data_IF_621002174234
#
_entry.id   IF_621002174234
#
_cell.length_a   1.000
_cell.length_b   1.000
_cell.length_c   1.000
_cell.angle_alpha   90.00
_cell.angle_beta   90.00
_cell.angle_gamma   90.00
#
_symmetry.space_group_name_H-M   'P 1'
#
loop_
_entity.id
_entity.type
_entity.pdbx_description
1 polymer ?
#
# COMPACT_ATOMS: atom_id res chain seq x y z
N UNK A 1 22.65 -18.47 34.85
CA UNK A 1 22.99 -17.82 36.14
C UNK A 1 23.45 -16.43 36.36
N UNK A 2 23.19 -15.57 37.17
CA UNK A 2 23.81 -14.09 37.10
C UNK A 2 24.90 -14.69 38.25
N UNK A 3 26.00 -13.78 38.41
CA UNK A 3 27.03 -13.64 39.56
C UNK A 3 26.07 -13.32 40.64
N UNK A 4 26.63 -13.84 41.75
CA UNK A 4 26.19 -13.72 43.49
C UNK A 4 26.23 -11.95 43.71
N UNK A 5 25.51 -11.60 44.74
CA UNK A 5 25.77 -10.39 45.20
C UNK A 5 27.13 -10.29 46.05
N UNK A 6 27.45 -11.57 46.93
CA UNK A 6 29.45 -11.63 47.19
C UNK A 6 29.92 -10.32 46.62
N UNK A 7 29.94 -10.41 45.61
CA UNK A 7 30.82 -9.86 44.48
C UNK A 7 29.86 -8.54 43.77
N UNK A 8 29.43 -8.30 44.35
CA UNK A 8 29.30 -6.61 45.06
C UNK A 8 27.49 -6.34 44.93
N UNK A 9 26.91 -5.05 45.31
CA UNK A 9 25.58 -4.61 45.19
C UNK A 9 25.04 -4.57 43.90
N UNK A 10 26.42 -4.10 42.95
CA UNK A 10 25.82 -3.92 41.37
C UNK A 10 25.13 -5.67 40.62
N UNK A 11 25.15 -6.32 41.82
CA UNK A 11 24.76 -7.26 40.89
C UNK A 11 23.38 -7.40 41.29
N UNK A 12 22.21 -6.45 41.68
CA UNK A 12 21.44 -6.60 42.32
C UNK A 12 20.44 -6.09 40.69
N UNK A 13 20.93 -5.58 40.39
CA UNK A 13 20.97 -5.04 38.99
C UNK A 13 21.83 -6.21 37.46
N UNK A 14 20.55 -6.62 36.67
CA UNK A 14 20.59 -7.60 35.79
C UNK A 14 19.50 -6.85 34.98
N UNK A 15 20.23 -6.78 33.69
CA UNK A 15 19.21 -6.68 32.35
C UNK A 15 19.76 -7.52 31.38
N UNK A 16 18.16 -7.96 30.94
CA UNK A 16 18.47 -9.44 29.95
C UNK A 16 17.85 -8.60 28.76
N UNK A 17 18.02 -8.65 27.50
CA UNK A 17 17.48 -8.23 26.25
C UNK A 17 17.66 -9.63 25.53
N UNK A 18 15.98 -9.48 25.00
CA UNK A 18 16.06 -10.20 23.71
C UNK A 18 15.56 -9.77 22.33
N UNK A 19 16.57 -10.30 21.50
CA UNK A 19 15.80 -9.46 20.02
C UNK A 19 14.96 -10.33 19.21
N UNK A 20 13.95 -10.58 18.97
CA UNK A 20 13.34 -11.51 18.50
C UNK A 20 13.52 -11.30 16.57
N UNK A 21 14.21 -10.59 16.23
CA UNK A 21 14.68 -10.31 14.75
C UNK A 21 13.49 -9.63 14.06
N UNK A 22 12.50 -9.74 13.94
CA UNK A 22 11.15 -9.37 13.64
C UNK A 22 10.36 -8.21 14.72
N UNK A 23 9.27 -7.58 14.85
CA UNK A 23 8.47 -7.29 15.34
C UNK A 23 7.38 -8.71 14.89
N UNK A 24 6.61 -8.76 16.84
CA UNK A 24 5.75 -9.88 17.05
C UNK A 24 4.54 -9.04 17.52
N UNK A 25 3.50 -9.99 17.59
CA UNK A 25 2.54 -9.32 18.28
C UNK A 25 2.50 -10.63 19.47
N UNK A 26 2.81 -9.91 20.65
CA UNK A 26 3.22 -10.47 21.70
C UNK A 26 1.91 -10.94 22.70
N UNK A 27 1.45 -12.29 22.81
CA UNK A 27 0.70 -12.33 23.64
C UNK A 27 0.72 -12.78 25.34
N UNK A 28 1.68 -13.48 25.87
CA UNK A 28 2.40 -13.50 26.86
C UNK A 28 3.69 -14.48 26.99
N UNK A 29 4.33 -13.56 28.42
CA UNK A 29 5.63 -13.82 28.36
C UNK A 29 5.39 -14.77 29.38
N UNK A 30 5.98 -16.02 29.80
CA UNK A 30 6.41 -16.81 30.86
C UNK A 30 7.97 -17.05 31.56
N UNK A 31 7.95 -16.53 32.29
CA UNK A 31 9.34 -17.02 33.08
C UNK A 31 9.41 -17.74 34.18
N UNK A 32 10.29 -18.69 33.63
CA UNK A 32 10.93 -20.08 34.94
C UNK A 32 12.16 -19.82 35.64
N UNK A 33 12.08 -19.67 36.91
CA UNK A 33 12.87 -19.19 37.83
C UNK A 33 13.93 -20.86 37.86
N UNK A 34 14.86 -20.85 38.09
CA UNK A 34 15.75 -22.29 38.49
C UNK A 34 16.04 -22.52 40.25
N UNK A 35 17.32 -22.67 40.06
CA UNK A 35 17.39 -22.63 41.54
C UNK A 35 17.76 -21.41 42.42
N UNK A 36 16.75 -20.38 41.97
CA UNK A 36 16.56 -19.33 43.42
C UNK A 36 15.77 -18.91 43.10
N UNK A 37 15.00 -17.77 44.04
CA UNK A 37 13.37 -17.35 44.06
C UNK A 37 13.50 -16.25 42.24
N UNK A 38 11.99 -16.24 42.46
CA UNK A 38 11.61 -15.07 41.08
C UNK A 38 12.44 -14.02 42.15
N UNK A 39 12.81 -13.12 40.94
CA UNK A 39 12.60 -11.63 41.23
C UNK A 39 12.25 -10.61 42.14
N UNK A 40 12.57 -10.34 42.90
CA UNK A 40 11.64 -9.32 43.89
C UNK A 40 11.32 -7.97 43.17
N UNK A 41 12.25 -6.73 42.65
CA UNK A 41 11.63 -6.10 42.02
C UNK A 41 12.48 -6.03 40.61
N UNK A 42 11.23 -5.58 39.73
CA UNK A 42 12.05 -5.46 38.52
C UNK A 42 10.88 -5.36 37.06
N UNK A 43 11.07 -4.85 36.43
CA UNK A 43 10.23 -4.09 34.68
C UNK A 43 10.49 -5.21 33.53
N UNK A 44 9.17 -5.23 33.43
CA UNK A 44 8.68 -6.22 32.25
C UNK A 44 8.82 -4.74 30.78
N UNK A 45 10.37 -4.69 29.90
CA UNK A 45 9.91 -3.57 29.23
C UNK A 45 9.59 -4.04 27.53
N UNK A 46 9.32 -3.16 26.36
CA UNK A 46 9.33 -3.70 25.33
C UNK A 46 9.96 -2.66 24.32
N UNK A 47 10.26 -2.95 23.09
CA UNK A 47 10.45 -1.91 22.34
C UNK A 47 10.68 -2.68 20.51
N UNK A 48 10.22 -1.41 19.74
CA UNK A 48 10.62 -1.79 18.87
C UNK A 48 11.46 -0.99 17.77
N UNK A 49 12.46 -0.26 18.22
CA UNK A 49 13.96 0.21 17.73
C UNK A 49 15.20 -0.74 18.21
N UNK A 50 15.13 -1.14 19.78
CA UNK A 50 16.29 -1.36 20.26
C UNK A 50 16.44 -0.15 21.55
N UNK A 51 16.43 0.95 21.08
CA UNK A 51 16.95 2.20 22.04
C UNK A 51 15.69 2.90 22.93
N UNK A 52 14.51 3.26 22.03
CA UNK A 52 13.43 3.47 23.67
C UNK A 52 12.85 2.52 23.62
N UNK A 53 12.85 1.88 25.20
CA UNK A 53 12.25 1.53 26.04
C UNK A 53 11.01 1.61 26.73
N UNK A 54 9.76 1.03 26.31
CA UNK A 54 8.47 1.53 27.03
C UNK A 54 7.72 0.20 27.86
N UNK A 55 7.72 0.70 29.30
CA UNK A 55 7.10 -0.78 30.23
C UNK A 55 5.70 -1.28 29.61
N UNK A 56 6.06 -2.55 29.64
CA UNK A 56 4.53 -3.34 29.71
C UNK A 56 4.54 -3.90 30.91
N UNK A 57 4.92 -4.37 32.26
CA UNK A 57 4.40 -4.08 33.36
C UNK A 57 5.43 -4.30 34.68
N UNK A 58 5.14 -3.56 36.10
CA UNK A 58 5.70 -3.24 37.00
C UNK A 58 5.70 -4.73 37.85
N UNK A 59 7.00 -5.13 38.19
CA UNK A 59 6.95 -6.15 39.80
C UNK A 59 7.80 -5.62 41.05
N UNK A 60 7.19 -5.72 42.08
CA UNK A 60 7.63 -5.29 43.49
C UNK A 60 7.54 -5.99 44.71
N UNK A 61 8.31 -6.36 45.05
CA UNK A 61 8.16 -7.10 46.55
C UNK A 61 6.83 -6.90 47.13
N UNK A 62 6.28 -5.96 47.56
CA UNK A 62 5.31 -5.41 47.93
C UNK A 62 4.35 -4.31 47.58
N UNK A 63 3.07 -4.11 47.68
CA UNK A 63 2.15 -3.27 47.31
C UNK A 63 2.68 -1.78 47.41
N UNK A 64 2.94 -1.54 48.80
CA UNK A 64 3.99 -0.19 49.11
C UNK A 64 4.89 0.09 48.35
N UNK A 65 5.93 -0.78 47.70
CA UNK A 65 6.94 -0.72 47.06
C UNK A 65 6.70 -0.38 45.15
N UNK A 66 5.36 -0.53 44.81
CA UNK A 66 4.95 -0.26 43.57
C UNK A 66 4.47 1.20 43.58
N UNK A 67 3.81 2.14 44.79
CA UNK A 67 3.82 3.12 44.67
C UNK A 67 5.21 3.93 44.60
N UNK A 68 6.45 3.78 46.22
CA UNK A 68 7.20 4.30 46.51
C UNK A 68 8.36 4.31 45.43
N UNK A 69 8.13 3.41 44.16
CA UNK A 69 9.58 2.96 43.59
C UNK A 69 9.28 3.27 41.82
N UNK A 70 8.02 3.07 41.70
CA UNK A 70 7.23 3.00 40.92
C UNK A 70 6.34 4.12 40.28
N UNK A 71 5.67 4.71 41.75
CA UNK A 71 5.02 5.87 41.25
C UNK A 71 3.47 5.39 40.56
N UNK A 72 3.29 4.16 40.98
CA UNK A 72 2.02 3.34 40.18
C UNK A 72 1.32 2.84 41.51
N UNK A 73 -0.36 2.84 41.23
CA UNK A 73 -1.04 2.26 42.24
C UNK A 73 -0.96 0.59 42.16
N UNK A 74 -0.82 -0.46 43.17
CA UNK A 74 -0.32 -1.20 43.29
C UNK A 74 -1.85 -1.95 43.12
N UNK A 75 -1.80 -3.17 42.07
CA UNK A 75 -2.88 -3.73 41.37
C UNK A 75 -2.86 -5.33 42.45
N UNK A 76 -4.08 -4.97 43.49
CA UNK A 76 -3.86 -6.73 44.12
C UNK A 76 -5.04 -7.68 43.95
N UNK A 77 -4.14 -8.51 44.25
CA UNK A 77 -4.23 -9.99 43.59
C UNK A 77 -3.63 -10.34 42.29
N UNK A 78 -4.42 -11.24 41.32
CA UNK A 78 -3.89 -11.54 39.86
C UNK A 78 -4.26 -10.34 39.16
N UNK A 79 -3.55 -9.75 38.04
CA UNK A 79 -3.00 -8.87 37.16
C UNK A 79 -4.28 -9.14 36.78
N UNK A 80 -5.14 -7.74 36.42
CA UNK A 80 -6.43 -7.45 35.73
C UNK A 80 -6.30 -5.68 35.27
N UNK A 81 -6.92 -5.47 34.14
CA UNK A 81 -6.47 -4.51 33.82
C UNK A 81 -7.65 -3.58 33.28
N UNK A 82 -8.00 -2.53 33.01
CA UNK A 82 -9.28 -1.26 32.58
C UNK A 82 -8.91 -0.95 31.45
N UNK A 83 -7.74 -0.87 30.56
CA UNK A 83 -8.02 -0.19 29.03
C UNK A 83 -6.79 -1.22 28.64
N UNK A 84 -6.25 -1.27 27.27
CA UNK A 84 -5.70 -2.04 26.60
C UNK A 84 -4.14 -1.56 26.50
N UNK A 85 -4.07 -0.16 26.74
CA UNK A 85 -2.94 0.58 26.68
C UNK A 85 -1.62 0.00 28.45
N UNK A 86 -2.76 -0.45 29.54
CA UNK A 86 -2.49 0.16 31.06
C UNK A 86 -1.58 -0.86 31.29
N UNK A 87 -0.41 0.11 31.83
CA UNK A 87 0.71 -0.57 32.45
C UNK A 87 0.68 -0.23 33.63
N UNK A 88 0.77 -1.71 34.80
CA UNK A 88 0.14 -2.00 35.99
C UNK A 88 1.41 -2.39 37.32
N UNK A 89 1.31 -1.94 38.21
CA UNK A 89 2.16 -3.33 39.22
C UNK A 89 1.66 -3.63 40.20
N UNK A 90 2.70 -4.69 40.40
CA UNK A 90 1.98 -6.00 41.13
C UNK A 90 3.34 -7.01 41.95
N UNK A 91 2.48 -7.02 43.38
CA UNK A 91 3.52 -8.00 44.08
C UNK A 91 3.06 -9.67 44.10
N UNK A 92 2.69 -9.98 43.13
CA UNK A 92 1.44 -11.31 43.30
C UNK A 92 2.51 -12.23 42.57
N UNK A 93 3.41 -11.54 41.69
CA UNK A 93 4.67 -12.51 41.16
C UNK A 93 5.96 -12.45 41.77
N UNK A 94 6.46 -11.57 42.64
CA UNK A 94 7.20 -11.13 43.10
C UNK A 94 7.25 -11.99 44.48
N UNK A 95 5.88 -12.56 45.44
CA UNK A 95 6.09 -13.37 46.59
C UNK A 95 7.24 -14.27 46.22
N UNK A 96 7.37 -14.52 47.79
CA UNK A 96 8.82 -15.44 47.95
C UNK A 96 9.01 -17.20 48.04
N UNK A 97 7.52 -17.33 48.07
CA UNK A 97 7.58 -18.76 47.70
C UNK A 97 6.96 -19.09 46.41
N UNK A 98 7.35 -19.48 45.42
CA UNK A 98 8.22 -20.83 45.61
C UNK A 98 9.59 -20.60 45.82
N UNK A 99 10.66 -20.82 46.56
CA UNK A 99 11.77 -20.54 46.81
C UNK A 99 12.60 -20.79 45.13
N UNK A 100 12.20 -22.17 44.68
CA UNK A 100 13.06 -22.49 43.38
C UNK A 100 11.79 -22.48 42.11
N UNK A 101 12.19 -22.56 40.60
CA UNK A 101 11.27 -23.21 40.04
C UNK A 101 9.90 -22.28 40.13
N UNK A 102 10.09 -20.79 40.68
CA UNK A 102 8.83 -20.33 41.00
C UNK A 102 8.64 -19.84 39.28
N UNK A 103 7.35 -19.86 38.97
CA UNK A 103 7.24 -19.03 37.54
C UNK A 103 5.96 -17.65 37.86
N UNK A 104 6.55 -16.89 36.65
CA UNK A 104 5.79 -15.72 36.69
C UNK A 104 5.26 -15.79 35.08
N UNK A 105 3.87 -15.84 35.27
CA UNK A 105 3.43 -15.47 34.18
C UNK A 105 2.39 -14.01 33.71
N UNK A 106 2.47 -13.40 32.68
CA UNK A 106 2.53 -12.04 32.09
C UNK A 106 1.69 -12.55 30.89
N UNK A 107 0.24 -12.11 31.07
CA UNK A 107 -0.32 -11.80 29.80
C UNK A 107 -0.72 -10.63 29.78
N UNK A 108 -0.46 -10.24 28.53
CA UNK A 108 -0.43 -8.98 27.82
C UNK A 108 -1.66 -8.58 26.79
N UNK A 109 -2.61 -9.81 26.66
CA UNK A 109 -3.83 -10.03 25.74
C UNK A 109 -5.02 -10.00 27.11
N UNK A 110 -5.48 -11.40 27.34
CA UNK A 110 -5.74 -11.74 28.58
C UNK A 110 -6.43 -10.99 29.49
N UNK A 111 -7.51 -11.00 30.24
CA UNK A 111 -7.50 -9.76 30.92
C UNK A 111 -7.92 -8.10 30.44
N UNK A 112 -7.72 -7.69 29.34
CA UNK A 112 -8.21 -6.43 28.30
C UNK A 112 -9.33 -6.59 28.05
N UNK A 113 -10.21 -5.29 28.22
CA UNK A 113 -11.41 -5.30 27.86
C UNK A 113 -11.26 -5.69 26.28
N UNK A 114 -10.51 -5.27 25.35
CA UNK A 114 -10.49 -5.71 23.71
C UNK A 114 -9.94 -6.75 23.59
N UNK A 115 -10.03 -7.71 24.22
CA UNK A 115 -8.82 -8.77 24.00
C UNK A 115 -9.50 -9.75 22.76
N UNK A 116 -11.21 -9.85 22.99
CA UNK A 116 -11.80 -10.34 22.01
C UNK A 116 -12.11 -9.58 20.64
N UNK A 117 -11.78 -8.89 20.49
CA UNK A 117 -11.83 -7.05 19.19
C UNK A 117 -10.39 -6.72 19.30
N UNK A 118 -9.69 -6.99 18.53
CA UNK A 118 -8.34 -6.57 18.60
C UNK A 118 -8.25 -4.99 18.22
N UNK A 119 -8.08 -4.49 19.05
CA UNK A 119 -8.37 -2.89 18.60
C UNK A 119 -7.28 -2.19 18.54
N UNK A 120 -6.88 -1.25 18.04
CA UNK A 120 -5.25 -0.65 17.18
C UNK A 120 -4.60 -0.32 18.14
N UNK A 121 -5.37 -0.23 19.49
CA UNK A 121 -4.15 0.10 20.75
C UNK A 121 -3.51 -1.08 21.61
N UNK A 122 -4.46 -2.18 21.51
CA UNK A 122 -4.14 -3.23 21.84
C UNK A 122 -3.08 -4.16 21.10
N UNK A 123 -3.56 -3.63 19.66
CA UNK A 123 -2.01 -4.16 18.47
C UNK A 123 -0.94 -3.31 19.16
N UNK A 124 -0.98 -2.04 19.20
CA UNK A 124 0.46 -1.45 19.55
C UNK A 124 0.95 -1.80 20.60
N UNK A 125 0.15 -1.74 21.76
CA UNK A 125 0.43 -2.32 23.05
C UNK A 125 1.50 -3.65 22.75
N UNK A 126 0.89 -4.68 22.18
CA UNK A 126 1.43 -6.09 22.43
C UNK A 126 2.51 -6.07 21.05
N UNK A 127 2.46 -5.47 20.23
CA UNK A 127 3.95 -4.84 19.29
C UNK A 127 5.17 -5.11 20.03
N UNK A 128 6.20 -5.78 19.64
CA UNK A 128 7.79 -5.93 20.43
C UNK A 128 8.72 -6.44 19.48
N UNK A 129 9.47 -5.91 18.98
CA UNK A 129 10.95 -6.82 18.66
C UNK A 129 11.54 -7.13 19.72
N UNK A 130 11.88 -5.84 20.40
CA UNK A 130 12.95 -6.11 21.55
C UNK A 130 12.24 -6.19 22.78
N UNK A 131 12.53 -7.69 23.91
CA UNK A 131 12.17 -7.44 25.02
C UNK A 131 12.90 -7.24 25.86
N UNK A 132 12.87 -6.55 27.18
CA UNK A 132 13.72 -6.41 28.07
C UNK A 132 13.34 -7.02 29.67
N UNK A 133 14.25 -7.59 30.22
CA UNK A 133 13.83 -7.54 31.13
C UNK A 133 14.84 -7.07 32.80
N UNK A 134 14.41 -5.82 33.21
CA UNK A 134 15.37 -5.24 33.78
C UNK A 134 15.01 -5.58 35.59
N UNK A 135 15.75 -6.24 35.80
CA UNK A 135 16.17 -7.15 37.19
C UNK A 135 16.94 -5.80 38.14
N UNK A 136 15.97 -5.36 39.08
CA UNK A 136 16.46 -4.54 40.02
C UNK A 136 16.83 -4.59 41.59
N UNK A 137 16.13 -5.43 41.67
CA UNK A 137 16.37 -6.54 43.25
C UNK A 137 16.12 -7.84 43.09
N UNK A 138 16.85 -8.42 43.92
CA UNK A 138 16.82 -9.89 44.47
C UNK A 138 15.95 -9.84 45.80
N UNK A 139 14.87 -11.03 45.44
CA UNK A 139 14.34 -11.39 47.05
C UNK A 139 14.98 -12.18 47.60
N UNK A 140 15.01 -11.65 48.96
CA UNK A 140 15.98 -12.31 50.21
C UNK A 140 14.97 -13.03 51.12
N UNK A 141 14.90 -13.99 51.84
CA UNK A 141 14.68 -14.52 52.71
C UNK A 141 14.55 -13.39 53.96
N UNK A 142 13.05 -12.94 55.05
CA UNK A 142 13.24 -12.19 56.06
C UNK A 142 14.40 -12.12 56.79
N UNK A 143 14.50 -13.05 57.10
CA UNK A 143 15.86 -13.25 58.19
C UNK A 143 16.91 -12.86 57.83
N UNK A 144 16.99 -13.03 56.44
CA UNK A 144 18.65 -12.53 56.19
C UNK A 144 18.59 -11.10 55.65
N UNK A 145 16.96 -10.19 55.73
CA UNK A 145 17.00 -9.25 55.13
C UNK A 145 17.61 -8.09 56.01
N UNK A 146 17.50 -8.37 57.69
CA UNK A 146 18.31 -7.71 58.63
C UNK A 146 19.80 -7.39 59.02
N UNK A 147 20.27 -8.91 58.24
CA UNK A 147 21.57 -8.45 57.63
C UNK A 147 22.21 -7.76 56.37
N UNK A 148 21.54 -7.70 55.52
CA UNK A 148 22.01 -7.00 53.95
C UNK A 148 21.36 -5.42 53.88
N UNK A 149 20.95 -5.24 55.24
CA UNK A 149 20.69 -3.60 55.24
C UNK A 149 21.34 -3.45 56.13
N UNK A 150 22.44 -3.96 56.59
CA UNK A 150 23.73 -3.08 57.27
C UNK A 150 24.52 -2.47 56.42
N UNK A 151 25.32 -0.88 57.10
CA UNK A 151 25.60 0.15 55.52
C UNK A 151 27.18 -0.52 55.22
N UNK A 152 27.38 -1.13 56.18
CA UNK A 152 28.90 -1.57 55.49
C UNK A 152 28.87 -2.64 55.33
N UNK A 153 29.13 -3.26 53.63
CA UNK A 153 29.38 -4.54 53.12
C UNK A 153 30.48 -5.26 53.58
N UNK A 154 31.12 -4.79 54.47
CA UNK A 154 32.37 -5.92 55.45
C UNK A 154 31.76 -6.94 56.70
N UNK A 155 30.52 -6.20 56.92
CA UNK A 155 30.08 -6.57 58.59
C UNK A 155 28.78 -7.74 58.14
N UNK A 156 29.00 -7.94 56.59
CA UNK A 156 27.65 -9.16 56.09
C UNK A 156 28.55 -10.62 55.84
N UNK A 157 27.98 -11.27 56.27
CA UNK A 157 28.67 -12.70 56.25
C UNK A 157 28.37 -13.23 54.49
N UNK A 158 29.59 -13.61 54.45
CA UNK A 158 29.69 -13.83 52.71
C UNK A 158 29.16 -14.96 52.67
N UNK A 159 28.83 -15.72 53.07
CA UNK A 159 28.20 -17.78 53.24
C UNK A 159 26.10 -16.96 52.85
N UNK A 160 25.96 -15.57 53.02
CA UNK A 160 24.49 -15.79 53.08
C UNK A 160 24.81 -14.55 51.79
N UNK A 161 25.35 -13.88 51.29
CA UNK A 161 25.70 -12.71 50.46
C UNK A 161 25.87 -13.89 49.23
N UNK A 162 26.76 -15.09 49.16
CA UNK A 162 26.52 -15.97 48.15
C UNK A 162 25.81 -16.91 47.79
N UNK A 163 24.54 -16.88 48.42
CA UNK A 163 22.99 -17.45 48.53
C UNK A 163 22.27 -16.97 47.40
N UNK A 164 22.67 -15.61 47.21
CA UNK A 164 21.34 -14.62 46.54
C UNK A 164 21.85 -14.14 45.40
N UNK A 165 21.10 -14.60 44.06
CA UNK A 165 21.48 -14.30 42.97
C UNK A 165 20.30 -14.80 41.93
N UNK A 166 20.42 -14.25 40.59
CA UNK A 166 19.34 -15.14 39.61
C UNK A 166 19.60 -15.77 38.77
N UNK A 167 18.42 -17.03 39.12
CA UNK A 167 18.45 -18.02 38.11
C UNK A 167 17.20 -18.21 37.20
N UNK A 168 17.27 -18.17 35.91
CA UNK A 168 16.30 -18.86 34.84
C UNK A 168 16.77 -19.64 34.34
N UNK A 169 15.69 -20.88 33.73
CA UNK A 169 15.83 -22.08 33.09
C UNK A 169 15.11 -21.76 31.93
N UNK A 170 14.26 -20.80 31.87
CA UNK A 170 13.45 -21.03 30.83
C UNK A 170 12.41 -19.45 30.36
N UNK A 171 12.75 -18.78 29.58
CA UNK A 171 12.20 -17.83 29.14
C UNK A 171 10.61 -17.98 27.77
N UNK A 172 9.81 -17.90 28.17
CA UNK A 172 8.85 -18.67 27.02
C UNK A 172 8.09 -17.27 26.60
N UNK A 173 8.34 -16.78 25.20
CA UNK A 173 7.83 -15.62 24.49
C UNK A 173 6.41 -16.00 23.99
N UNK A 174 5.22 -16.39 24.03
CA UNK A 174 4.00 -16.43 23.74
C UNK A 174 3.56 -15.38 22.50
N UNK A 175 3.41 -15.41 21.19
CA UNK A 175 3.15 -14.61 20.28
C UNK A 175 2.66 -15.34 18.84
N UNK A 176 2.54 -14.13 17.72
CA UNK A 176 1.93 -14.35 16.50
C UNK A 176 2.79 -13.47 15.72
N UNK A 177 3.42 -13.59 14.87
CA UNK A 177 4.13 -12.39 13.58
C UNK A 177 2.62 -12.23 12.99
N UNK A 178 3.16 -10.65 12.32
CA UNK A 178 2.66 -9.73 11.97
C UNK A 178 2.59 -10.13 10.35
N UNK A 179 1.18 -10.52 9.88
CA UNK A 179 1.10 -10.90 8.58
C UNK A 179 -0.33 -10.10 8.17
N UNK A 180 -1.06 -9.31 8.85
CA UNK A 180 -1.83 -8.90 9.13
C UNK A 180 -3.14 -9.68 7.68
N UNK A 181 -2.84 -11.04 8.68
CA UNK A 181 -4.33 -12.15 8.32
C UNK A 181 -3.96 -12.26 6.67
N UNK A 182 -3.04 -12.34 5.92
CA UNK A 182 -2.16 -12.63 4.44
C UNK A 182 -1.19 -13.47 4.55
N UNK A 183 -0.97 -14.20 5.61
CA UNK A 183 -0.02 -15.71 5.52
C UNK A 183 -0.58 -16.42 7.08
N UNK A 184 -0.51 -17.69 6.62
CA UNK A 184 -0.66 -19.05 7.79
C UNK A 184 0.81 -18.97 8.56
N UNK A 185 1.62 -18.73 8.17
CA UNK A 185 3.16 -19.29 8.35
C UNK A 185 3.81 -18.30 8.40
N UNK A 186 5.09 -18.03 9.35
CA UNK A 186 6.11 -17.43 9.55
C UNK A 186 7.62 -18.31 9.60
N UNK A 187 8.43 -18.98 8.63
CA UNK A 187 8.84 -19.88 8.84
C UNK A 187 10.53 -19.36 9.32
N UNK A 188 10.94 -20.19 10.32
CA UNK A 188 12.11 -19.38 10.48
C UNK A 188 13.52 -19.88 9.66
N UNK A 189 14.14 -19.14 8.78
CA UNK A 189 14.95 -18.99 8.00
C UNK A 189 16.10 -18.56 9.00
N UNK A 190 17.82 -18.79 8.84
CA UNK A 190 18.80 -18.27 9.26
C UNK A 190 19.45 -17.31 8.24
N UNK A 191 19.17 -17.50 7.01
CA UNK A 191 19.47 -16.45 6.03
C UNK A 191 18.35 -14.94 6.01
N UNK A 192 17.31 -15.39 5.84
CA UNK A 192 15.87 -14.44 5.04
C UNK A 192 15.51 -13.93 6.28
N UNK A 193 15.90 -14.75 7.85
CA UNK A 193 14.90 -13.68 8.84
C UNK A 193 13.44 -14.36 8.92
N UNK A 194 12.99 -14.33 10.23
CA UNK A 194 11.73 -15.22 10.02
C UNK A 194 10.60 -13.74 9.03
N UNK A 195 10.24 -14.03 8.27
CA UNK A 195 9.83 -13.53 7.40
C UNK A 195 8.28 -14.07 6.77
N UNK A 196 7.10 -13.09 6.67
CA UNK A 196 5.87 -14.23 6.42
C UNK A 196 5.70 -14.86 4.85
N UNK A 197 4.99 -15.53 4.80
CA UNK A 197 4.69 -16.48 3.85
C UNK A 197 3.62 -15.56 3.14
N UNK A 198 3.29 -14.87 2.13
CA UNK A 198 2.51 -13.60 2.02
C UNK A 198 1.61 -14.43 0.93
N UNK A 199 0.01 -14.30 1.20
CA UNK A 199 -0.50 -15.16 0.68
C UNK A 199 -1.71 -13.60 -0.15
N UNK A 200 -2.99 -13.51 -0.73
CA UNK A 200 -3.92 -12.69 -1.01
C UNK A 200 -3.13 -11.63 -2.02
N UNK A 201 -1.94 -12.42 -2.92
CA UNK A 201 -1.30 -11.19 -3.80
C UNK A 201 -0.59 -9.92 -2.83
N UNK A 202 -0.16 -10.12 -1.74
CA UNK A 202 0.63 -9.41 -0.73
C UNK A 202 2.17 -9.19 -0.92
N UNK A 203 2.64 -8.63 -0.69
CA UNK A 203 4.33 -8.19 -0.79
C UNK A 203 4.75 -8.06 0.34
N UNK A 204 6.01 -7.59 0.74
CA UNK A 204 6.91 -7.26 2.02
C UNK A 204 7.69 -8.10 2.85
N UNK A 205 8.01 -7.48 4.21
CA UNK A 205 8.49 -8.56 5.16
C UNK A 205 7.08 -9.62 5.80
N UNK A 206 6.24 -8.76 6.24
CA UNK A 206 5.16 -8.41 7.06
C UNK A 206 3.67 -8.78 5.95
N UNK A 207 3.69 -8.46 5.03
CA UNK A 207 2.42 -8.55 3.82
C UNK A 207 1.45 -7.31 3.81
N UNK A 208 2.76 -6.10 4.08
CA UNK A 208 2.09 -4.72 4.30
C UNK A 208 1.91 -4.00 3.06
N UNK A 209 2.19 -4.74 1.89
CA UNK A 209 1.87 -3.81 0.47
C UNK A 209 0.97 -4.94 -0.14
N UNK A 210 0.60 -4.58 -1.47
CA UNK A 210 0.24 -5.68 -2.43
C UNK A 210 1.00 -5.73 -3.34
N UNK A 211 1.25 -6.70 -4.25
CA UNK A 211 2.30 -6.84 -5.20
C UNK A 211 2.63 -6.17 -6.12
N UNK A 212 3.52 -6.04 -6.78
CA UNK A 212 3.36 -5.31 -7.86
C UNK A 212 2.60 -6.09 -9.18
N UNK A 213 1.67 -4.69 -9.85
CA UNK A 213 0.41 -5.66 -10.71
C UNK A 213 -0.68 -5.48 -10.06
N UNK A 214 -1.02 -5.38 -8.90
CA UNK A 214 -1.83 -5.91 -7.63
C UNK A 214 -2.44 -4.25 -7.08
N UNK A 215 -2.33 -3.43 -7.91
CA UNK A 215 -2.92 -1.97 -7.14
C UNK A 215 -4.39 -1.56 -7.82
N UNK A 216 -5.33 -2.54 -8.19
CA UNK A 216 -6.55 -2.11 -8.29
C UNK A 216 -7.62 -1.74 -7.48
N UNK A 217 -7.20 -1.83 -6.06
CA UNK A 217 -7.64 -1.48 -4.61
C UNK A 217 -6.52 -0.99 -3.90
N UNK A 218 -7.43 -0.42 -3.11
CA UNK A 218 -6.59 0.35 -1.62
C UNK A 218 -6.01 -1.31 -0.85
N UNK A 219 -5.02 -1.46 -0.75
CA UNK A 219 -4.26 -2.68 0.55
C UNK A 219 -5.38 -2.54 1.60
N UNK A 220 -5.87 -3.71 1.80
CA UNK A 220 -6.79 -3.70 3.17
C UNK A 220 -6.15 -5.24 4.12
N UNK A 221 -5.66 -5.25 5.30
CA UNK A 221 -5.87 -6.46 6.29
C UNK A 221 -6.59 -7.66 6.19
N UNK A 222 -6.27 -8.46 6.17
CA UNK A 222 -7.20 -9.74 6.29
C UNK A 222 -7.84 -9.59 7.54
N UNK A 223 -9.40 -10.43 7.19
CA UNK A 223 -10.40 -10.27 8.27
C UNK A 223 -10.70 -11.75 8.68
N UNK A 224 -11.00 -12.69 9.76
CA UNK A 224 -11.72 -13.92 9.73
C UNK A 224 -12.97 -14.24 8.84
N UNK A 225 -13.52 -12.96 8.13
CA UNK A 225 -14.98 -13.23 7.08
C UNK A 225 -13.78 -13.11 5.43
N UNK A 226 -13.10 -12.54 5.13
CA UNK A 226 -12.45 -11.87 4.26
C UNK A 226 -11.16 -11.82 4.07
N UNK A 227 -10.40 -12.46 3.25
CA UNK A 227 -9.42 -11.97 2.75
C UNK A 227 -8.64 -10.90 2.51
N UNK A 228 -9.54 -9.92 2.36
CA UNK A 228 -9.18 -8.69 1.40
C UNK A 228 -8.09 -9.28 0.26
N UNK A 229 -7.94 -10.04 -0.86
CA UNK A 229 -6.92 -10.16 -1.78
C UNK A 229 -6.83 -8.65 -2.54
N UNK A 230 -5.99 -8.64 -2.76
CA UNK A 230 -5.25 -7.29 -3.68
C UNK A 230 -5.70 -8.23 -5.05
N UNK A 231 -6.26 -7.24 -6.02
CA UNK A 231 -6.74 -6.88 -7.21
C UNK A 231 -6.33 -6.73 -8.03
N UNK A 232 -5.72 -7.72 -9.23
CA UNK A 232 -4.68 -7.44 -10.69
C UNK A 232 -5.50 -6.01 -11.51
N UNK A 233 -4.26 -5.37 -11.74
CA UNK A 233 -4.83 -4.22 -12.37
C UNK A 233 -4.95 -4.94 -14.34
N UNK A 234 -5.98 -4.09 -14.70
CA UNK A 234 -6.21 -4.36 -16.02
C UNK A 234 -5.33 -3.44 -16.95
N UNK A 235 -4.29 -3.89 -17.45
CA UNK A 235 -3.46 -3.41 -18.32
C UNK A 235 -3.46 -3.72 -19.53
N UNK A 236 -4.09 -4.14 -20.09
CA UNK A 236 -4.78 -5.18 -21.21
C UNK A 236 -3.45 -5.78 -21.54
N UNK A 237 -2.50 -6.30 -20.97
CA UNK A 237 -1.34 -6.59 -21.34
C UNK A 237 0.24 -6.35 -21.44
N UNK A 238 -0.16 -5.00 -21.51
CA UNK A 238 0.83 -3.56 -22.33
C UNK A 238 1.57 -2.71 -20.79
N UNK A 239 1.09 -3.39 -19.56
CA UNK A 239 1.50 -2.88 -18.53
C UNK A 239 2.01 -4.22 -17.54
N UNK A 240 2.86 -4.11 -16.89
CA UNK A 240 3.66 -5.42 -15.61
C UNK A 240 3.07 -4.72 -14.60
N UNK A 241 3.14 -3.28 -14.14
CA UNK A 241 2.61 -2.92 -12.85
C UNK A 241 1.64 -1.73 -13.11
N UNK A 242 1.11 -1.20 -11.85
CA UNK A 242 -0.03 -0.43 -12.04
C UNK A 242 0.63 0.46 -10.05
N UNK A 243 0.37 1.65 -9.76
CA UNK A 243 -0.49 2.37 -8.73
C UNK A 243 -1.85 2.17 -8.51
N UNK A 244 -2.34 1.99 -7.09
CA UNK A 244 -3.18 2.61 -6.66
C UNK A 244 -3.64 4.49 -6.59
N UNK A 245 -4.95 5.33 -7.15
CA UNK A 245 -4.95 6.57 -7.34
C UNK A 245 -6.57 6.42 -7.02
N UNK A 246 -7.24 7.17 -5.30
CA UNK A 246 -8.40 7.74 -5.64
C UNK A 246 -9.27 8.17 -6.46
N UNK A 247 -8.63 9.69 -6.76
CA UNK A 247 -9.46 10.34 -7.92
C UNK A 247 -9.95 9.22 -8.90
N UNK A 248 -8.97 8.52 -9.30
CA UNK A 248 -9.06 7.13 -10.59
C UNK A 248 -10.46 6.56 -10.44
N UNK A 249 -10.34 6.19 -8.72
CA UNK A 249 -11.19 5.44 -8.67
C UNK A 249 -12.85 6.48 -8.33
N UNK A 250 -12.88 7.19 -7.23
CA UNK A 250 -13.59 8.11 -7.85
C UNK A 250 -14.55 8.55 -9.03
N UNK A 251 -13.90 8.82 -9.37
CA UNK A 251 -14.33 9.50 -11.11
C UNK A 251 -14.35 8.03 -12.22
N UNK A 252 -14.28 6.58 -11.63
CA UNK A 252 -14.79 5.48 -11.92
C UNK A 252 -14.11 5.27 -13.55
N UNK A 253 -12.44 6.06 -13.90
CA UNK A 253 -11.78 5.94 -14.50
C UNK A 253 -10.80 4.46 -14.59
N UNK A 254 -11.12 4.15 -13.93
CA UNK A 254 -10.70 2.78 -13.93
C UNK A 254 -11.14 1.29 -14.28
N UNK A 255 -10.70 0.06 -15.27
CA UNK A 255 -11.37 -0.62 -15.64
C UNK A 255 -10.61 -1.97 -14.81
N UNK A 256 -11.50 -3.14 -13.57
CA UNK A 256 -10.86 -4.04 -13.32
C UNK A 256 -10.88 -5.12 -14.27
N UNK A 257 -10.57 -6.36 -13.80
CA UNK A 257 -10.03 -7.44 -14.91
C UNK A 257 -11.54 -8.12 -15.38
N UNK A 258 -12.66 -8.41 -14.71
CA UNK A 258 -13.81 -8.39 -15.53
C UNK A 258 -14.49 -7.25 -16.18
N UNK A 259 -13.93 -6.38 -16.87
CA UNK A 259 -14.38 -5.00 -17.52
C UNK A 259 -15.34 -4.19 -16.96
N UNK A 260 -15.00 -3.88 -15.21
CA UNK A 260 -16.14 -3.47 -14.98
C UNK A 260 -15.56 -1.87 -14.73
N UNK A 261 -15.92 -0.59 -14.58
CA UNK A 261 -15.22 0.80 -14.13
C UNK A 261 -15.57 0.57 -12.74
N UNK A 262 -14.65 -0.24 -11.90
CA UNK A 262 -14.27 -0.31 -10.51
C UNK A 262 -12.86 -0.19 -10.36
N UNK A 263 -12.86 0.62 -8.95
CA UNK A 263 -11.14 0.17 -8.07
C UNK A 263 -10.49 1.72 -9.24
N UNK A 264 -9.10 2.04 -9.12
CA UNK A 264 -8.23 3.06 -8.72
C UNK A 264 -7.02 2.56 -9.58
N UNK A 265 -7.02 1.30 -10.08
CA UNK A 265 -5.74 1.13 -10.88
C UNK A 265 -5.12 1.83 -12.05
N UNK A 266 -4.07 2.57 -11.74
CA UNK A 266 -3.65 3.27 -13.06
C UNK A 266 -1.89 2.40 -13.43
N UNK A 267 -2.24 2.08 -14.62
CA UNK A 267 -0.81 1.32 -15.47
C UNK A 267 0.43 2.27 -15.52
N UNK A 268 1.47 1.78 -15.16
CA UNK A 268 2.68 2.27 -15.25
C UNK A 268 3.52 1.67 -16.14
N UNK A 269 4.40 2.32 -17.55
CA UNK A 269 5.13 2.34 -18.34
C UNK A 269 4.35 1.29 -19.26
N UNK A 270 3.18 1.88 -19.88
CA UNK A 270 2.11 1.37 -20.89
C UNK A 270 3.14 0.98 -22.19
N UNK A 271 3.07 0.15 -22.57
CA UNK A 271 4.12 -0.83 -23.84
C UNK A 271 2.89 -0.23 -25.32
N UNK A 272 3.76 -0.95 -26.82
CA UNK A 272 3.10 -0.81 -27.39
C UNK A 272 2.62 0.69 -28.27
N UNK A 273 3.43 1.57 -27.59
CA UNK A 273 2.72 2.73 -28.24
C UNK A 273 1.20 3.36 -27.20
N UNK A 274 1.33 2.78 -26.39
CA UNK A 274 -0.21 3.14 -25.79
C UNK A 274 -0.48 3.97 -24.69
N UNK A 275 -1.10 4.16 -24.22
CA UNK A 275 -1.75 5.58 -23.25
C UNK A 275 -2.92 5.66 -22.24
N UNK A 276 -3.46 5.97 -21.37
CA UNK A 276 -4.08 6.26 -20.88
C UNK A 276 -3.92 5.46 -19.12
N UNK A 277 -4.74 4.85 -18.26
CA UNK A 277 -5.24 4.71 -16.75
C UNK A 277 -4.97 3.14 -17.20
N UNK A 278 -5.51 2.13 -18.04
CA UNK A 278 -5.51 0.86 -18.38
C UNK A 278 -4.56 0.51 -19.57
N UNK A 279 -3.84 1.13 -20.05
CA UNK A 279 -3.21 1.15 -21.60
C UNK A 279 -4.51 1.58 -22.64
N UNK A 280 -5.24 2.26 -22.67
CA UNK A 280 -6.37 1.50 -23.73
C UNK A 280 -6.75 2.66 -24.71
N UNK A 281 -5.92 3.80 -24.63
CA UNK A 281 -5.39 4.86 -25.76
C UNK A 281 -4.46 4.52 -26.16
N UNK A 282 -4.05 4.81 -27.19
CA UNK A 282 -2.80 5.19 -27.68
C UNK A 282 -2.20 6.77 -27.57
N UNK A 283 -0.61 6.28 -27.25
CA UNK A 283 0.10 7.72 -26.95
C UNK A 283 0.09 8.50 -28.07
N UNK A 284 0.74 9.86 -27.68
CA UNK A 284 0.71 10.93 -28.37
C UNK A 284 1.12 10.97 -29.51
N UNK A 285 1.11 11.39 -30.97
CA UNK A 285 1.79 10.78 -32.21
C UNK A 285 1.36 9.39 -32.86
N UNK A 286 0.73 8.66 -31.85
CA UNK A 286 0.27 7.34 -32.40
C UNK A 286 -1.47 7.15 -32.37
N UNK A 287 -1.79 5.98 -33.32
CA UNK A 287 -3.03 6.06 -33.68
C UNK A 287 -3.77 4.53 -34.27
N UNK A 288 -4.76 3.93 -33.87
CA UNK A 288 -5.47 2.79 -34.22
C UNK A 288 -6.19 3.01 -36.13
N UNK A 289 -5.19 1.91 -36.44
CA UNK A 289 -5.54 1.96 -37.95
C UNK A 289 -7.17 1.00 -37.72
N UNK A 290 -8.48 1.77 -38.68
CA UNK A 290 -9.46 1.30 -38.49
C UNK A 290 -10.11 -0.01 -39.06
N UNK A 291 -8.78 -0.75 -39.62
CA UNK A 291 -9.03 -2.08 -39.97
C UNK A 291 -7.85 -3.19 -39.70
N UNK A 292 -6.96 -2.42 -38.63
CA UNK A 292 -6.06 -3.71 -38.47
C UNK A 292 -6.21 -3.89 -36.77
N UNK A 293 -6.02 -5.26 -36.17
CA UNK A 293 -6.65 -5.86 -35.03
C UNK A 293 -6.26 -5.03 -34.15
N UNK A 294 -6.76 -5.06 -32.79
CA UNK A 294 -7.24 -4.22 -31.80
C UNK A 294 -6.11 -3.95 -30.56
N UNK A 295 -4.31 -4.94 -31.11
CA UNK A 295 -3.56 -5.23 -30.36
C UNK A 295 -2.54 -3.93 -29.95
N UNK A 296 -2.66 -3.27 -31.46
CA UNK A 296 -1.42 -2.51 -31.70
C UNK A 296 -1.50 -1.09 -32.00
N UNK A 297 -0.65 -0.08 -31.62
CA UNK A 297 -0.62 1.54 -32.01
C UNK A 297 0.64 1.48 -32.59
N UNK A 298 0.08 1.32 -34.43
CA UNK A 298 1.32 0.76 -35.46
C UNK A 298 2.03 2.20 -36.18
N UNK A 299 1.23 3.08 -36.00
CA UNK A 299 2.07 4.41 -36.55
C UNK A 299 2.32 5.50 -36.30
N UNK A 300 3.78 6.11 -36.26
CA UNK A 300 4.14 7.44 -36.03
C UNK A 300 3.59 8.01 -36.76
N UNK A 301 2.92 9.68 -36.22
CA UNK A 301 2.77 10.52 -36.76
C UNK A 301 3.93 11.05 -37.25
N UNK A 302 4.69 11.16 -38.20
CA UNK A 302 5.29 12.26 -38.82
C UNK A 302 5.20 13.13 -39.52
N UNK A 303 4.75 13.90 -38.97
CA UNK A 303 4.51 15.50 -38.84
C UNK A 303 5.90 16.24 -39.81
N UNK A 304 5.96 16.29 -40.54
CA UNK A 304 7.52 16.98 -41.00
C UNK A 304 7.58 18.52 -41.47
N UNK A 305 6.78 19.33 -41.27
CA UNK A 305 6.48 20.48 -41.69
C UNK A 305 5.69 21.52 -40.20
N UNK A 306 6.43 21.98 -39.40
CA UNK A 306 5.53 22.81 -38.44
C UNK A 306 5.71 24.63 -38.87
N UNK A 307 4.81 24.94 -40.08
CA UNK A 307 4.97 26.87 -39.83
C UNK A 307 4.20 27.21 -39.01
N UNK A 308 5.30 27.91 -37.84
CA UNK A 308 5.07 28.89 -36.91
C UNK A 308 3.92 29.50 -37.07
N UNK A 309 2.58 29.43 -36.38
CA UNK A 309 2.09 31.01 -36.21
C UNK A 309 1.02 30.62 -35.11
N UNK A 310 1.34 30.42 -33.63
CA UNK A 310 0.46 29.75 -32.71
C UNK A 310 0.56 28.89 -32.26
N UNK A 311 0.61 28.43 -30.64
CA UNK A 311 1.04 27.16 -30.08
C UNK A 311 -0.29 26.11 -30.05
N UNK A 312 -0.90 25.12 -30.81
CA UNK A 312 -1.60 24.32 -30.63
C UNK A 312 -2.04 23.43 -31.78
N UNK A 313 -1.72 23.54 -33.17
CA UNK A 313 -2.03 23.00 -34.39
C UNK A 313 -0.68 21.92 -34.96
N UNK A 314 -0.38 20.75 -35.00
CA UNK A 314 0.10 20.27 -35.52
C UNK A 314 -0.39 19.18 -36.70
N UNK A 315 -0.80 19.65 -37.83
CA UNK A 315 -1.19 18.76 -39.03
C UNK A 315 -0.38 18.00 -39.85
N UNK A 316 -0.81 16.75 -39.60
CA UNK A 316 -0.05 15.29 -40.03
C UNK A 316 -0.50 15.76 -41.82
N UNK A 317 0.73 15.65 -42.50
CA UNK A 317 0.58 15.60 -44.07
C UNK A 317 1.40 14.08 -44.60
N UNK A 318 0.63 13.19 -44.26
CA UNK A 318 0.61 12.34 -45.38
C UNK A 318 -1.01 11.57 -45.14
N UNK A 319 -1.80 12.54 -46.23
CA UNK A 319 -3.50 11.78 -46.19
C UNK A 319 -4.37 10.73 -45.27
N UNK A 320 -5.07 12.01 -44.27
CA UNK A 320 -6.09 11.96 -43.59
C UNK A 320 -5.92 13.02 -42.66
N UNK A 321 -7.06 13.71 -43.28
CA UNK A 321 -8.01 15.37 -42.61
C UNK A 321 -9.36 14.28 -42.04
N UNK A 322 -9.48 14.41 -40.62
CA UNK A 322 -10.43 13.98 -39.64
C UNK A 322 -11.13 15.83 -39.26
N UNK A 323 -12.32 15.81 -39.56
CA UNK A 323 -13.01 16.92 -39.51
C UNK A 323 -13.92 16.67 -38.16
N UNK A 324 -13.77 17.11 -36.70
CA UNK A 324 -14.49 17.23 -35.73
C UNK A 324 -15.56 18.01 -35.94
N UNK A 325 -16.98 17.50 -36.17
CA UNK A 325 -18.39 18.34 -36.33
C UNK A 325 -19.58 17.66 -34.44
N UNK A 326 -18.75 18.33 -34.03
CA UNK A 326 -19.10 18.25 -32.65
C UNK A 326 -19.07 16.99 -31.70
N UNK A 327 -18.78 17.00 -30.53
CA UNK A 327 -18.44 16.15 -29.44
C UNK A 327 -19.28 14.63 -30.21
N UNK A 328 -18.06 14.17 -29.99
CA UNK A 328 -18.02 12.61 -30.21
C UNK A 328 -18.84 12.11 -31.40
N UNK A 329 -18.19 13.20 -32.61
CA UNK A 329 -18.28 12.19 -34.03
C UNK A 329 -17.38 12.62 -35.24
N UNK A 330 -16.56 11.85 -35.73
CA UNK A 330 -15.32 12.37 -36.43
C UNK A 330 -15.52 11.12 -37.58
N UNK A 331 -15.86 11.85 -38.73
CA UNK A 331 -16.20 11.31 -40.20
C UNK A 331 -14.81 11.45 -40.90
N UNK A 332 -14.05 10.02 -41.12
CA UNK A 332 -13.01 9.83 -41.75
C UNK A 332 -13.40 10.06 -43.32
N UNK A 333 -13.21 11.36 -44.66
CA UNK A 333 -13.64 10.90 -45.89
C UNK A 333 -12.31 10.85 -46.99
N UNK A 334 -12.24 10.09 -48.04
CA UNK A 334 -11.30 10.75 -49.04
C UNK A 334 -12.37 9.90 -50.22
N UNK A 335 -12.52 10.23 -51.16
CA UNK A 335 -11.98 9.83 -52.69
C UNK A 335 -12.74 11.07 -53.18
N UNK A 336 -11.96 11.52 -54.10
CA UNK A 336 -12.19 12.60 -55.20
C UNK A 336 -12.21 10.90 -56.17
N UNK A 337 -13.35 10.68 -57.19
CA UNK A 337 -14.18 9.95 -57.71
C UNK A 337 -15.29 9.98 -58.04
N UNK A 338 -16.28 10.88 -58.08
CA UNK A 338 -17.55 10.93 -58.77
C UNK A 338 -18.72 11.29 -57.83
N UNK A 339 -18.71 13.10 -58.47
CA UNK A 339 -19.53 13.62 -57.64
C UNK A 339 -21.23 13.17 -57.82
N UNK A 340 -22.02 12.81 -57.14
CA UNK A 340 -23.80 13.19 -57.08
C UNK A 340 -24.01 13.76 -56.10
N UNK A 341 -24.43 15.07 -56.26
CA UNK A 341 -25.25 15.74 -55.39
C UNK A 341 -27.07 15.88 -55.49
N UNK A 342 -27.05 16.01 -54.42
CA UNK A 342 -28.81 15.33 -54.09
C UNK A 342 -28.84 16.82 -53.55
N UNK A 343 -29.79 17.55 -53.96
CA UNK A 343 -30.19 18.92 -53.86
C UNK A 343 -29.19 19.89 -54.18
N UNK A 344 -29.59 21.30 -54.52
CA UNK A 344 -28.91 22.60 -55.09
C UNK A 344 -28.68 23.40 -54.09
N UNK A 345 -26.85 23.75 -53.96
CA UNK A 345 -26.46 24.99 -53.99
C UNK A 345 -24.97 24.57 -53.67
N UNK A 346 -24.30 25.69 -54.55
CA UNK A 346 -23.18 25.63 -53.87
C UNK A 346 -22.11 26.70 -54.27
N UNK A 347 -21.69 27.67 -53.31
CA UNK A 347 -21.41 28.59 -53.01
C UNK A 347 -19.68 28.51 -53.06
N UNK A 348 -18.26 28.82 -53.24
CA UNK A 348 -17.04 28.72 -52.72
C UNK A 348 -16.89 30.03 -52.29
N UNK A 349 -15.58 30.02 -51.65
CA UNK A 349 -15.17 31.19 -50.59
C UNK A 349 -14.03 32.02 -51.06
N UNK A 350 -14.26 31.71 -52.47
CA UNK A 350 -13.36 33.20 -53.23
C UNK A 350 -14.19 33.65 -54.66
N UNK A 351 -14.78 34.70 -55.02
CA UNK A 351 -15.16 35.49 -55.76
C UNK A 351 -14.89 34.95 -57.09
N UNK A 352 -15.57 34.75 -58.00
CA UNK A 352 -16.08 34.55 -59.10
C UNK A 352 -17.58 34.17 -59.42
N UNK A 353 -18.29 34.00 -60.09
CA UNK A 353 -19.46 33.83 -60.75
C UNK A 353 -19.88 33.07 -61.29
N UNK A 354 -20.60 32.14 -61.14
CA UNK A 354 -20.80 30.89 -61.45
C UNK A 354 -22.30 30.97 -62.22
N UNK A 355 -22.85 31.40 -63.19
CA UNK A 355 -24.67 31.37 -63.59
C UNK A 355 -25.01 29.95 -63.81
N UNK A 356 -26.07 29.21 -63.73
CA UNK A 356 -26.42 28.14 -63.86
C UNK A 356 -27.60 28.50 -64.98
N UNK A 357 -27.10 27.91 -66.33
CA UNK A 357 -27.89 27.43 -67.17
C UNK A 357 -28.67 26.10 -67.84
N UNK A 358 -29.87 26.00 -66.30
CA UNK A 358 -30.32 24.41 -66.83
C UNK A 358 -30.19 23.45 -66.60
N UNK A 359 -29.51 22.66 -65.83
CA UNK A 359 -28.88 21.18 -65.67
C UNK A 359 -28.23 20.81 -65.12
N UNK A 360 -27.75 19.67 -64.74
CA UNK A 360 -26.78 19.09 -63.59
C UNK A 360 -25.64 18.91 -63.94
N UNK A 361 -24.82 19.95 -64.85
CA UNK A 361 -23.44 20.04 -64.91
C UNK A 361 -22.60 21.43 -65.00
N UNK A 362 -21.94 21.44 -63.96
CA UNK A 362 -21.50 22.69 -64.23
C UNK A 362 -20.23 22.80 -64.87
N UNK A 363 -19.65 23.48 -65.56
CA UNK A 363 -18.07 23.70 -66.57
C UNK A 363 -17.09 24.76 -65.82
N UNK A 364 -16.13 24.35 -65.97
CA UNK A 364 -15.34 25.20 -65.56
C UNK A 364 -14.33 25.98 -66.77
N UNK A 365 -14.59 27.00 -66.97
CA UNK A 365 -13.75 27.69 -67.73
C UNK A 365 -12.13 27.71 -67.57
N UNK A 366 -11.02 26.94 -67.96
CA UNK A 366 -10.06 27.49 -67.77
C UNK A 366 -9.08 29.02 -68.74
N UNK A 367 -9.04 29.80 -68.68
CA UNK A 367 -8.37 30.93 -69.43
C UNK A 367 -7.22 29.95 -70.00
N UNK A 368 -7.32 30.47 -71.15
CA UNK A 368 -5.80 30.30 -72.00
C UNK A 368 -5.95 31.98 -73.03
N UNK A 369 -5.14 32.57 -72.88
CA UNK A 369 -5.00 34.30 -73.47
C UNK A 369 -5.16 33.52 -75.28
N UNK A 370 -6.83 34.70 -75.68
CA UNK A 370 -7.03 35.00 -77.06
C UNK A 370 -7.29 36.56 -76.68
N UNK A 371 -6.72 37.56 -76.97
CA UNK A 371 -6.98 38.61 -77.36
C UNK A 371 -7.62 38.90 -79.06
N UNK A 372 -8.58 39.17 -79.26
CA UNK A 372 -9.26 40.20 -80.05
C UNK A 372 -10.80 40.70 -79.86
N UNK A 373 -10.85 41.83 -80.47
CA UNK A 373 -11.55 43.02 -80.12
C UNK A 373 -13.06 42.32 -81.21
N UNK A 374 -14.64 43.22 -81.55
CA UNK A 374 -15.18 43.43 -82.22
C UNK A 374 -16.91 43.06 -82.38
N UNK A 375 -17.71 43.60 -81.47
CA UNK A 375 -19.18 43.98 -82.21
C UNK A 375 -19.69 43.02 -82.51
N UNK A 376 -21.33 42.29 -81.90
CA UNK A 376 -22.49 42.46 -82.24
C UNK A 376 -23.26 40.49 -82.60
N UNK A 377 -24.07 40.45 -81.69
CA UNK A 377 -25.22 39.95 -82.07
C UNK A 377 -25.22 38.43 -82.83
N UNK A 378 -26.40 37.60 -82.34
CA UNK A 378 -26.73 36.68 -82.87
C UNK A 378 -26.52 35.06 -82.04
N UNK A 379 -27.52 34.58 -81.31
CA UNK A 379 -28.69 33.70 -81.34
C UNK A 379 -28.44 32.04 -81.82
N UNK A 380 -29.47 31.13 -81.41
CA UNK A 380 -30.41 30.36 -81.78
C UNK A 380 -29.34 28.87 -81.67
N UNK A 381 -30.50 27.98 -81.61
CA UNK A 381 -30.87 26.57 -81.46
C UNK A 381 -30.31 25.31 -81.69
N UNK A 382 -30.29 24.57 -80.48
CA UNK A 382 -30.30 23.21 -81.02
C UNK A 382 -31.47 22.64 -79.90
N UNK A 383 -32.69 22.59 -79.59
CA UNK A 383 -33.72 21.58 -79.93
C UNK A 383 -33.47 20.39 -78.74
N UNK A 384 -34.02 19.64 -77.22
CA UNK A 384 -35.41 19.69 -77.68
C UNK A 384 -36.05 18.34 -78.67
N UNK A 385 -35.75 17.18 -78.36
CA UNK A 385 -36.56 15.99 -78.58
C UNK A 385 -36.00 14.66 -76.81
N UNK A 386 -37.11 14.07 -76.87
CA UNK A 386 -37.06 12.56 -76.19
C UNK A 386 -37.51 12.51 -74.81
N UNK A 387 -38.60 13.28 -74.67
CA UNK A 387 -39.27 12.75 -73.72
C UNK A 387 -40.25 11.48 -74.39
N UNK A 388 -39.67 9.87 -74.07
CA UNK A 388 -40.84 8.94 -74.27
C UNK A 388 -39.91 7.86 -74.50
N UNK A 389 -40.55 6.66 -73.72
CA UNK A 389 -40.66 5.26 -73.65
C UNK A 389 -39.11 4.32 -72.89
N UNK A 390 -39.60 3.83 -71.61
CA UNK A 390 -40.52 2.33 -71.99
C UNK A 390 -38.93 1.23 -70.94
N UNK A 391 -38.93 1.03 -69.97
CA UNK A 391 -39.74 0.34 -69.16
C UNK A 391 -39.11 0.48 -67.61
#
# INVERSE_FOLDING_TARGET
>A
QSPSIKNGPQFHWVTITLDLRQVFQVAYIIIKAANSPRPGNWVLERSLDGVDFQPWQYYATSDTECLTRYNITPRIGPPTYKRDDEVICTSYYSRLVPLEHGEIHTSLINGRPSADDLTPELLEFTSARFIRLRLQRIRTLNADLMTLSYRDPKDVDPIVTRRYYYSIKDISVGGMCICYGHAQSCPWDPVTKLQCVCEHNTCGESCNECCPGYHQEPWQPGTLSDGNTCEKCNCHNKAVDCYYNQTVADLRLSVNTLGLFVGGGVCVNCSQNTAGVNCQTCADGYYRPHQVCVCVCVCECECEFCLSLSVELCVCVRECVCVCVRESVCVCVFKFKELYCHSAKCVDIQWNEMLCLTGPRCYIFKHKHITLDVRNNFLNLYLANLLKAVI
#
